data_IF_164802521644
#
_entry.id   IF_164802521644
#
_cell.length_a   1.000
_cell.length_b   1.000
_cell.length_c   1.000
_cell.angle_alpha   90.00
_cell.angle_beta   90.00
_cell.angle_gamma   90.00
#
_symmetry.space_group_name_H-M   'P 1'
#
loop_
_entity.id
_entity.type
_entity.pdbx_description
1 polymer ?
#
# COMPACT_ATOMS: atom_id res chain seq x y z
N UNK A 1 2.91 -31.40 17.81
CA UNK A 1 3.24 -30.06 17.64
C UNK A 1 3.48 -29.27 18.76
N UNK A 2 4.37 -29.55 19.31
CA UNK A 2 4.85 -28.55 20.85
C UNK A 2 5.13 -27.35 19.94
N UNK A 3 4.22 -26.27 19.54
CA UNK A 3 4.22 -25.53 19.23
C UNK A 3 4.28 -24.27 20.20
N UNK A 4 5.07 -23.30 20.63
CA UNK A 4 5.05 -22.20 21.50
C UNK A 4 4.28 -20.90 20.97
N UNK A 5 3.83 -21.43 19.58
CA UNK A 5 2.84 -19.83 18.91
C UNK A 5 2.28 -20.33 18.02
N UNK A 6 1.12 -19.97 17.34
CA UNK A 6 0.28 -20.71 16.50
C UNK A 6 -0.86 -19.09 16.38
N UNK A 7 -0.74 -18.21 15.09
CA UNK A 7 -0.91 -17.54 14.02
C UNK A 7 -1.57 -17.75 12.99
N UNK A 8 -3.17 -17.31 12.96
CA UNK A 8 -4.04 -17.92 11.82
C UNK A 8 -3.91 -16.84 10.96
N UNK A 9 -3.63 -17.44 9.52
CA UNK A 9 -3.58 -16.19 8.38
C UNK A 9 -4.67 -16.56 7.35
N UNK A 10 -5.65 -15.77 7.08
CA UNK A 10 -6.08 -15.74 5.55
C UNK A 10 -5.56 -15.32 4.26
N UNK A 11 -4.54 -15.78 3.59
CA UNK A 11 -3.70 -15.57 2.37
C UNK A 11 -4.60 -14.88 1.21
N UNK A 12 -4.22 -13.91 0.97
CA UNK A 12 -5.12 -13.03 -0.18
C UNK A 12 -4.24 -12.11 -0.64
N UNK A 13 -4.51 -11.71 -2.37
CA UNK A 13 -3.86 -10.90 -3.42
C UNK A 13 -5.20 -9.90 -3.36
N UNK A 14 -4.47 -8.75 -3.34
CA UNK A 14 -5.22 -7.55 -4.63
C UNK A 14 -4.38 -7.31 -6.08
N UNK A 15 -5.20 -7.50 -7.29
CA UNK A 15 -4.84 -7.02 -8.56
C UNK A 15 -3.39 -7.91 -8.37
N UNK A 16 -2.86 -8.74 -8.19
CA UNK A 16 -1.53 -9.10 -8.20
C UNK A 16 -0.51 -9.00 -6.98
N UNK A 17 -0.71 -8.19 -6.11
CA UNK A 17 -0.33 -7.71 -4.97
C UNK A 17 -0.94 -8.77 -3.64
N UNK A 18 0.08 -9.18 -3.14
CA UNK A 18 -0.47 -10.13 -1.87
C UNK A 18 -0.02 -9.49 -0.12
N UNK A 19 -1.20 -9.53 -0.17
CA UNK A 19 -1.77 -8.82 1.18
C UNK A 19 -2.40 -9.69 2.22
N UNK A 20 -1.76 -10.72 2.58
CA UNK A 20 -1.96 -11.85 3.77
C UNK A 20 -2.58 -11.34 5.19
N UNK A 21 -3.74 -11.99 5.64
CA UNK A 21 -4.39 -10.98 6.61
C UNK A 21 -4.42 -12.35 8.32
N UNK A 22 -3.80 -11.95 8.98
CA UNK A 22 -3.82 -12.33 10.51
C UNK A 22 -5.07 -12.13 10.96
N UNK A 23 -5.61 -13.00 11.45
CA UNK A 23 -7.21 -13.31 11.85
C UNK A 23 -6.96 -14.19 13.31
N UNK A 24 -6.09 -14.16 13.77
CA UNK A 24 -6.01 -14.81 15.12
C UNK A 24 -4.69 -15.25 15.46
N UNK A 25 -4.81 -15.59 16.72
CA UNK A 25 -3.32 -15.86 17.57
C UNK A 25 -2.21 -14.76 17.82
N UNK A 26 -2.55 -13.44 18.02
CA UNK A 26 -1.81 -12.41 18.09
C UNK A 26 -2.65 -11.54 18.43
N UNK A 27 -2.05 -10.88 19.79
CA UNK A 27 -2.90 -10.20 21.01
C UNK A 27 -2.72 -8.48 20.65
N UNK A 28 -3.47 -7.69 20.37
CA UNK A 28 -3.48 -6.71 19.88
C UNK A 28 -2.48 -6.02 20.70
N UNK A 29 -1.36 -4.55 20.06
CA UNK A 29 -0.37 -4.05 20.45
C UNK A 29 -0.53 -3.20 21.15
N UNK A 30 0.48 -2.88 22.35
CA UNK A 30 -0.01 -1.70 23.35
C UNK A 30 -0.17 -0.57 22.75
N UNK A 31 -1.26 0.71 23.00
CA UNK A 31 -1.11 1.64 22.17
C UNK A 31 -2.89 2.60 22.48
N UNK A 32 -2.76 3.55 22.65
CA UNK A 32 -4.19 4.67 22.82
C UNK A 32 -4.55 4.66 21.47
N UNK A 33 -3.99 4.80 20.11
CA UNK A 33 -4.09 4.71 19.05
C UNK A 33 -4.05 3.58 17.50
N UNK A 34 -4.28 3.33 17.00
CA UNK A 34 -4.03 2.22 15.95
C UNK A 34 -3.00 2.72 14.87
N UNK A 35 -2.40 4.28 15.08
CA UNK A 35 -0.79 4.52 14.84
C UNK A 35 -0.12 4.31 15.75
N UNK A 36 -0.05 4.28 17.40
CA UNK A 36 0.56 4.13 18.47
C UNK A 36 1.31 2.38 18.42
N UNK A 37 0.08 1.82 18.22
CA UNK A 37 -0.02 -0.08 17.69
C UNK A 37 0.64 0.27 16.71
N UNK A 38 1.09 0.52 15.37
CA UNK A 38 1.26 0.68 14.20
C UNK A 38 3.19 0.88 14.84
N UNK A 39 3.56 1.69 15.73
CA UNK A 39 4.31 1.83 16.20
C UNK A 39 5.62 1.31 16.97
N UNK A 40 5.06 0.60 17.92
CA UNK A 40 5.07 -0.28 18.76
C UNK A 40 5.63 -2.06 17.84
N UNK A 41 4.43 -2.10 16.73
CA UNK A 41 4.68 -2.93 16.04
C UNK A 41 5.74 -2.75 14.76
N UNK A 42 6.22 -1.54 14.57
CA UNK A 42 7.64 -0.85 13.95
C UNK A 42 8.45 -0.98 14.83
N UNK A 43 8.54 -1.17 15.82
CA UNK A 43 9.66 -1.07 17.00
C UNK A 43 10.09 -2.57 17.51
N UNK A 44 9.20 -3.22 17.86
CA UNK A 44 9.14 -4.57 18.36
C UNK A 44 9.73 -5.49 17.50
N UNK A 45 9.63 -5.20 16.37
CA UNK A 45 10.05 -6.09 14.93
C UNK A 45 9.82 -7.68 15.06
N UNK A 46 9.18 -8.22 15.95
CA UNK A 46 8.84 -9.81 16.16
C UNK A 46 8.32 -10.29 15.63
N UNK A 47 6.73 -9.51 15.61
CA UNK A 47 5.87 -10.29 14.83
C UNK A 47 6.15 -9.99 13.33
N UNK A 48 6.72 -8.59 13.23
CA UNK A 48 7.30 -8.53 11.40
C UNK A 48 8.10 -9.66 10.91
N UNK A 49 9.49 -9.95 11.50
CA UNK A 49 9.96 -10.68 11.30
C UNK A 49 10.23 -12.34 11.10
N UNK A 50 8.56 -12.44 12.18
CA UNK A 50 8.30 -14.24 12.17
C UNK A 50 7.34 -14.06 11.12
N UNK A 51 6.69 -12.83 10.46
CA UNK A 51 5.73 -13.30 9.23
C UNK A 51 6.30 -13.27 8.19
N UNK A 52 7.27 -11.95 7.93
CA UNK A 52 7.44 -11.61 6.55
C UNK A 52 9.05 -12.60 6.43
N UNK A 53 10.17 -12.91 7.14
CA UNK A 53 11.09 -12.98 6.72
C UNK A 53 10.81 -15.02 6.66
N UNK A 54 12.07 -15.25 5.44
CA UNK A 54 12.07 -16.24 5.46
C UNK A 54 12.30 -17.31 6.82
N UNK A 55 11.29 -18.86 6.87
CA UNK A 55 10.65 -19.80 5.87
C UNK A 55 9.07 -19.46 5.88
N UNK A 56 8.78 -18.58 6.56
CA UNK A 56 7.52 -18.49 6.65
C UNK A 56 7.00 -17.33 5.63
N UNK A 57 7.70 -15.84 5.66
CA UNK A 57 7.29 -15.19 4.42
C UNK A 57 7.97 -15.45 3.43
N UNK A 58 8.45 -13.76 2.83
CA UNK A 58 9.40 -13.65 1.75
C UNK A 58 9.51 -11.94 1.72
N UNK A 59 10.04 -11.61 0.43
CA UNK A 59 10.24 -10.05 0.57
C UNK A 59 8.97 -9.95 -0.60
N UNK A 60 8.12 -10.63 -1.31
CA UNK A 60 7.08 -10.52 -1.67
C UNK A 60 5.72 -10.08 -0.91
N UNK A 61 5.58 -10.54 0.14
CA UNK A 61 4.57 -10.55 1.01
C UNK A 61 4.45 -9.31 1.82
N UNK A 62 3.24 -9.03 2.14
CA UNK A 62 2.51 -7.92 3.23
C UNK A 62 2.02 -9.01 4.21
N UNK A 63 1.94 -8.14 5.20
CA UNK A 63 1.21 -9.25 6.15
C UNK A 63 0.30 -7.71 6.98
N UNK A 64 -0.81 -8.39 7.34
CA UNK A 64 -2.10 -7.28 7.78
C UNK A 64 -2.63 -7.69 8.87
N UNK A 65 -2.28 -7.29 10.09
CA UNK A 65 -2.47 -7.51 11.67
C UNK A 65 -4.13 -7.45 11.79
N UNK A 66 -4.87 -7.88 11.88
CA UNK A 66 -6.83 -6.88 12.45
C UNK A 66 -6.57 -7.03 14.13
N UNK A 67 -6.56 -5.76 14.46
CA UNK A 67 -7.18 -5.50 15.63
C UNK A 67 -8.36 -4.68 15.74
N UNK A 68 -8.85 -4.60 17.08
CA UNK A 68 -9.92 -3.98 17.63
C UNK A 68 -9.95 -2.05 17.03
N UNK A 69 -10.77 -1.51 16.66
CA UNK A 69 -10.98 0.14 16.11
C UNK A 69 -10.70 0.84 17.60
N UNK A 70 -9.56 1.84 17.33
CA UNK A 70 -9.76 2.65 18.68
C UNK A 70 -10.86 4.00 18.40
N UNK A 71 -11.20 4.46 16.70
CA UNK A 71 -12.03 5.42 16.28
C UNK A 71 -13.73 4.53 16.41
N UNK A 72 -14.50 5.29 17.09
CA UNK A 72 -15.98 4.76 17.26
C UNK A 72 -16.49 4.85 15.86
N UNK A 73 -15.89 4.58 15.25
CA UNK A 73 -16.86 4.81 13.69
C UNK A 73 -16.04 4.14 13.44
N UNK A 74 -15.13 3.37 13.16
CA UNK A 74 -14.83 1.86 12.31
C UNK A 74 -15.45 0.35 13.26
N UNK A 75 -15.28 -0.25 12.52
CA UNK A 75 -15.88 -1.48 12.46
C UNK A 75 -14.87 -2.57 13.15
N UNK A 76 -13.59 -2.44 12.41
CA UNK A 76 -12.40 -2.96 12.53
C UNK A 76 -11.42 -1.92 12.26
N UNK A 77 -10.16 -2.10 12.68
CA UNK A 77 -8.57 -1.95 12.40
C UNK A 77 -8.16 -2.79 12.29
N UNK A 78 -6.66 -2.28 11.08
CA UNK A 78 -5.79 -3.72 10.59
C UNK A 78 -4.33 -2.42 10.94
N UNK A 79 -3.52 -3.23 10.87
CA UNK A 79 -1.99 -2.26 10.96
C UNK A 79 -1.25 -3.45 9.58
N UNK A 80 -0.21 -2.65 9.00
CA UNK A 80 0.00 -2.71 7.57
C UNK A 80 1.46 -3.33 7.70
N UNK A 81 2.13 -4.27 7.75
CA UNK A 81 3.20 -5.03 7.28
C UNK A 81 4.09 -5.18 6.26
N UNK A 82 4.79 -3.84 5.64
CA UNK A 82 5.50 -4.58 4.26
C UNK A 82 6.74 -4.73 4.77
N UNK A 83 7.67 -5.20 3.71
CA UNK A 83 9.01 -5.76 3.82
C UNK A 83 9.74 -5.04 4.66
N UNK A 84 9.80 -3.75 4.22
CA UNK A 84 10.56 -2.54 5.20
C UNK A 84 10.28 -1.41 6.08
N UNK A 85 8.73 -1.61 5.85
CA UNK A 85 8.03 -0.58 6.48
C UNK A 85 6.83 -0.88 7.20
N UNK A 86 6.20 0.07 7.77
CA UNK A 86 4.58 -0.21 8.82
C UNK A 86 4.33 1.20 8.43
N UNK A 87 3.42 1.54 7.06
CA UNK A 87 2.97 3.03 6.23
C UNK A 87 1.77 2.75 7.58
N UNK A 88 0.87 4.29 7.37
CA UNK A 88 0.03 4.60 7.50
C UNK A 88 -1.20 3.78 6.63
N UNK A 89 -0.88 3.87 5.40
CA UNK A 89 -2.15 3.29 4.29
C UNK A 89 -1.25 2.23 3.27
N UNK A 90 -1.97 1.14 3.04
CA UNK A 90 -1.82 0.36 1.58
C UNK A 90 -3.11 -0.21 0.69
N UNK A 91 -3.47 0.50 -0.37
CA UNK A 91 -4.01 0.26 -0.99
C UNK A 91 -4.49 -1.17 -1.29
N UNK A 92 -3.67 -1.84 -2.22
CA UNK A 92 -3.89 -3.40 -2.29
C UNK A 92 -3.89 -4.02 -1.38
N UNK A 93 -3.60 -4.10 0.02
CA UNK A 93 -3.61 -4.45 1.37
C UNK A 93 -5.26 -3.99 1.81
N UNK A 94 -5.54 -3.15 1.72
CA UNK A 94 -6.99 -2.45 2.22
C UNK A 94 -8.10 -3.32 1.17
N UNK A 95 -8.01 -3.27 0.16
CA UNK A 95 -8.51 -4.20 -0.34
C UNK A 95 -8.70 -5.86 -0.06
N UNK A 96 -7.86 -6.07 0.28
CA UNK A 96 -7.56 -7.71 0.85
C UNK A 96 -8.27 -7.86 2.34
N UNK A 97 -8.01 -6.86 2.92
CA UNK A 97 -8.60 -6.60 4.30
C UNK A 97 -9.89 -7.03 4.38
N UNK A 98 -11.00 -5.64 3.42
CA UNK A 98 -11.85 -5.71 3.23
C UNK A 98 -12.67 -7.53 2.85
N UNK A 99 -11.82 -7.41 1.75
CA UNK A 99 -12.21 -9.18 0.86
C UNK A 99 -12.07 -10.17 2.62
N UNK A 100 -11.44 -9.94 3.13
CA UNK A 100 -11.30 -11.55 4.27
C UNK A 100 -12.10 -11.23 5.15
N UNK A 101 -12.31 -9.83 5.71
CA UNK A 101 -13.20 -9.25 6.90
C UNK A 101 -14.68 -10.45 6.29
N UNK A 102 -15.13 -9.74 4.97
CA UNK A 102 -16.41 -10.33 4.99
C UNK A 102 -16.53 -11.55 4.15
N UNK A 103 -15.13 -12.29 3.62
CA UNK A 103 -15.48 -13.85 2.88
C UNK A 103 -15.04 -14.45 4.23
N UNK A 104 -14.77 -14.26 4.84
CA UNK A 104 -14.27 -15.39 6.26
C UNK A 104 -15.44 -14.89 7.26
N UNK A 105 -16.53 -13.95 7.11
CA UNK A 105 -17.56 -14.08 8.08
C UNK A 105 -17.28 -13.08 9.52
N UNK A 106 -16.16 -12.82 9.25
CA UNK A 106 -15.45 -11.92 10.36
C UNK A 106 -16.29 -10.67 10.96
N UNK A 107 -16.72 -10.13 9.70
CA UNK A 107 -17.92 -8.94 9.63
C UNK A 107 -18.67 -9.48 8.71
N UNK A 108 -20.23 -9.03 8.88
CA UNK A 108 -21.11 -9.58 8.47
C UNK A 108 -21.34 -9.09 6.61
N UNK A 109 -21.66 -9.91 5.78
CA UNK A 109 -21.62 -9.65 4.42
C UNK A 109 -23.57 -9.49 4.06
N UNK A 110 -23.86 -8.34 3.52
CA UNK A 110 -25.19 -7.91 2.78
C UNK A 110 -24.84 -7.56 1.57
N UNK A 111 -25.77 -8.38 0.67
CA UNK A 111 -26.23 -8.02 -0.81
C UNK A 111 -27.14 -7.15 -1.88
N UNK A 112 -26.72 -6.46 -2.60
CA UNK A 112 -25.47 -6.95 -3.45
C UNK A 112 -24.46 -5.97 -2.90
N UNK A 113 -24.83 -5.25 -1.98
CA UNK A 113 -23.33 -4.60 -1.30
C UNK A 113 -23.19 -3.99 -0.02
N UNK A 114 -21.89 -4.27 0.71
CA UNK A 114 -21.38 -4.37 1.74
C UNK A 114 -20.96 -2.93 2.37
N UNK A 115 -21.28 -2.56 3.23
CA UNK A 115 -20.27 -1.40 3.44
C UNK A 115 -19.64 -1.22 4.81
N UNK A 116 -18.41 -0.49 4.77
CA UNK A 116 -17.60 -0.63 5.81
C UNK A 116 -16.65 0.37 6.42
N UNK A 117 -16.66 0.82 7.39
CA UNK A 117 -15.41 1.95 7.82
C UNK A 117 -14.64 1.07 8.66
N UNK A 118 -13.44 1.28 7.99
CA UNK A 118 -12.12 0.61 8.84
C UNK A 118 -11.40 1.66 8.85
N UNK A 119 -10.45 1.07 9.79
CA UNK A 119 -9.34 2.01 10.81
C UNK A 119 -7.71 1.76 10.40
N UNK A 120 -7.06 2.15 9.35
CA UNK A 120 -5.80 2.17 9.37
C UNK A 120 -4.87 2.73 10.02
N UNK A 121 -3.59 2.92 10.46
CA UNK A 121 -2.53 3.47 10.93
C UNK A 121 -3.18 5.26 10.91
N UNK A 122 -3.03 5.28 9.35
CA UNK A 122 -3.15 6.87 8.81
C UNK A 122 -4.52 7.30 9.33
N UNK A 123 -5.65 6.85 9.53
CA UNK A 123 -7.01 7.16 9.72
C UNK A 123 -7.92 6.37 8.88
N UNK A 124 -9.25 6.77 9.36
CA UNK A 124 -10.45 5.85 9.03
C UNK A 124 -10.34 5.78 7.60
N UNK A 125 -10.72 4.93 6.57
CA UNK A 125 -11.35 4.77 5.58
C UNK A 125 -12.80 4.07 5.20
N UNK A 126 -13.40 4.83 4.40
CA UNK A 126 -14.77 3.73 3.88
C UNK A 126 -14.48 2.69 2.46
N UNK A 127 -15.14 1.57 2.77
CA UNK A 127 -15.18 0.34 2.23
C UNK A 127 -16.67 0.14 1.38
N UNK A 128 -16.72 -0.10 0.05
CA UNK A 128 -18.15 -0.37 -0.64
C UNK A 128 -17.83 -1.51 -1.18
N UNK A 129 -18.27 -2.67 -0.63
CA UNK A 129 -17.83 -4.42 -1.56
C UNK A 129 -18.79 -4.84 -2.25
N UNK A 130 -19.00 -5.15 -2.97
CA UNK A 130 -19.93 -5.54 -4.39
C UNK A 130 -20.26 -6.77 -3.95
N UNK A 131 -20.96 -7.62 -3.19
CA UNK A 131 -21.14 -8.80 -3.06
C UNK A 131 -22.38 -9.47 -3.95
N UNK A 132 -21.95 -10.85 -4.17
CA UNK A 132 -22.55 -11.72 -4.80
C UNK A 132 -22.10 -13.63 -4.65
N UNK A 133 -23.22 -14.38 -3.94
CA UNK A 133 -23.07 -16.03 -3.86
C UNK A 133 -22.39 -15.65 -3.05
N UNK A 134 -22.23 -15.06 -2.08
CA UNK A 134 -21.32 -14.90 -0.30
C UNK A 134 -20.48 -14.54 -0.59
N UNK A 135 -19.31 -13.80 -1.57
CA UNK A 135 -18.20 -13.49 -2.14
C UNK A 135 -17.92 -12.00 -2.41
N UNK A 136 -17.25 -11.10 -1.79
CA UNK A 136 -16.70 -10.14 -2.34
C UNK A 136 -16.17 -10.53 -4.20
N UNK A 137 -16.97 -9.37 -4.51
CA UNK A 137 -16.60 -9.36 -6.35
C UNK A 137 -15.37 -8.11 -6.36
N UNK A 138 -15.74 -6.97 -5.69
CA UNK A 138 -14.89 -5.99 -5.54
C UNK A 138 -14.80 -4.74 -4.73
N UNK A 139 -14.16 -4.50 -4.39
CA UNK A 139 -13.80 -3.58 -3.26
C UNK A 139 -13.61 -2.30 -3.28
N UNK A 140 -14.17 -1.01 -3.55
CA UNK A 140 -14.24 0.25 -3.67
C UNK A 140 -13.38 0.55 -2.30
N UNK A 141 -12.62 1.79 -2.55
CA UNK A 141 -12.10 2.24 -1.06
C UNK A 141 -11.82 3.47 -1.11
N UNK A 142 -12.78 4.78 -0.57
CA UNK A 142 -12.69 5.61 -0.51
C UNK A 142 -11.35 5.99 0.70
N UNK A 143 -10.09 6.10 0.31
CA UNK A 143 -9.03 6.58 0.94
C UNK A 143 -9.21 7.93 1.81
N UNK A 144 -7.80 8.30 2.52
CA UNK A 144 -7.23 9.13 3.63
C UNK A 144 -7.22 10.34 2.63
N UNK A 145 -7.46 11.47 2.80
CA UNK A 145 -6.83 12.57 1.90
C UNK A 145 -5.41 12.38 1.31
N UNK A 146 -5.78 12.55 0.30
CA UNK A 146 -4.51 13.15 -0.55
C UNK A 146 -3.98 14.21 -1.42
N UNK A 147 -2.87 14.55 -1.04
CA UNK A 147 -1.99 15.80 -1.74
C UNK A 147 -0.84 16.05 -2.59
N UNK A 148 -0.92 16.93 -3.55
CA UNK A 148 0.50 17.22 -4.18
C UNK A 148 0.86 17.72 -3.10
N UNK A 149 2.43 17.40 -2.52
CA UNK A 149 3.27 18.17 -1.79
C UNK A 149 4.42 19.41 -2.46
N UNK A 150 5.40 18.83 -3.56
CA UNK A 150 6.33 19.66 -4.29
C UNK A 150 6.10 19.19 -5.66
N UNK A 151 5.72 20.43 -6.84
CA UNK A 151 5.83 19.76 -7.97
C UNK A 151 6.63 20.52 -8.83
N UNK A 152 6.77 19.30 -9.67
CA UNK A 152 8.40 19.79 -11.32
C UNK A 152 9.35 20.24 -10.32
N UNK A 153 9.78 19.59 -8.93
CA UNK A 153 11.23 19.88 -8.75
C UNK A 153 12.39 19.24 -8.94
N UNK A 154 13.32 19.28 -8.90
CA UNK A 154 14.81 18.97 -9.79
C UNK A 154 15.12 18.32 -8.58
N UNK A 155 15.32 17.09 -8.83
CA UNK A 155 16.77 16.12 -7.96
C UNK A 155 17.99 15.75 -9.06
N UNK A 156 18.85 15.55 -8.46
CA UNK A 156 20.20 15.18 -8.98
C UNK A 156 20.36 13.59 -8.52
N UNK A 157 20.40 12.87 -9.66
CA UNK A 157 20.31 11.29 -9.01
C UNK A 157 21.41 11.13 -9.68
N UNK A 158 22.41 10.14 -8.49
CA UNK A 158 23.88 9.19 -9.19
C UNK A 158 23.78 8.09 -10.17
N UNK A 159 24.20 8.73 -11.41
CA UNK A 159 24.28 7.84 -12.77
C UNK A 159 23.47 8.22 -13.67
N UNK A 160 22.45 8.84 -13.10
CA UNK A 160 21.13 9.39 -13.86
C UNK A 160 20.72 11.13 -14.21
N UNK A 161 22.01 11.51 -14.02
CA UNK A 161 21.43 13.11 -13.49
C UNK A 161 20.28 13.87 -12.96
N UNK A 162 20.19 14.94 -13.75
CA UNK A 162 18.84 15.98 -12.57
C UNK A 162 17.87 15.58 -13.47
N UNK A 163 16.97 14.92 -12.59
CA UNK A 163 15.95 14.33 -12.60
C UNK A 163 14.74 15.50 -12.46
N UNK A 164 13.58 15.98 -13.21
CA UNK A 164 12.26 16.43 -12.45
C UNK A 164 11.34 15.59 -12.19
N UNK A 165 10.64 15.58 -10.51
CA UNK A 165 9.96 14.65 -9.58
C UNK A 165 8.70 15.94 -8.98
N UNK A 166 7.68 14.92 -8.88
CA UNK A 166 6.57 15.56 -8.33
C UNK A 166 6.48 14.70 -6.60
N UNK A 167 6.63 15.37 -5.39
CA UNK A 167 6.13 14.55 -4.19
C UNK A 167 5.25 14.53 -3.80
N UNK A 168 4.50 13.88 -3.75
CA UNK A 168 2.86 13.62 -3.08
C UNK A 168 2.34 12.38 -1.79
N UNK A 169 1.43 12.79 -0.91
CA UNK A 169 0.85 12.01 -0.36
C UNK A 169 -0.22 11.31 -0.81
N UNK A 170 -0.63 9.81 -0.81
CA UNK A 170 -1.50 9.40 -0.93
C UNK A 170 -2.17 8.29 -0.10
N UNK A 171 -1.83 8.69 1.25
CA UNK A 171 -1.97 7.37 2.49
C UNK A 171 -0.66 6.68 2.59
N UNK A 172 0.15 7.04 1.65
CA UNK A 172 1.86 6.64 1.82
C UNK A 172 2.23 8.06 1.36
N UNK A 173 3.85 8.35 1.31
CA UNK A 173 4.21 9.13 0.19
C UNK A 173 5.26 8.73 -0.85
N UNK A 174 5.36 9.31 -1.93
CA UNK A 174 5.78 9.06 -3.18
C UNK A 174 6.48 10.15 -3.31
N UNK A 175 7.96 9.81 -4.22
CA UNK A 175 8.29 10.65 -5.37
C UNK A 175 7.92 9.98 -6.58
N UNK A 176 7.42 10.61 -7.49
CA UNK A 176 7.21 10.04 -8.93
C UNK A 176 7.74 11.21 -9.88
N UNK A 177 8.11 9.98 -10.94
CA UNK A 177 8.69 10.32 -11.74
C UNK A 177 8.48 9.57 -12.90
N UNK A 178 8.55 10.83 -14.39
CA UNK A 178 7.98 9.68 -15.54
C UNK A 178 9.12 8.78 -16.07
N UNK A 179 8.56 8.06 -16.26
CA UNK A 179 8.69 6.52 -17.10
C UNK A 179 10.17 6.81 -18.68
N UNK A 180 9.19 7.34 -19.37
CA UNK A 180 9.57 8.19 -20.55
C UNK A 180 10.86 8.22 -20.64
N UNK A 181 10.74 9.57 -19.48
CA UNK A 181 12.41 10.16 -19.35
C UNK A 181 13.37 8.95 -18.81
N UNK A 182 13.35 8.11 -18.58
CA UNK A 182 14.10 7.30 -17.68
C UNK A 182 14.16 5.90 -18.89
N UNK A 183 13.48 6.06 -20.16
CA UNK A 183 13.71 4.65 -20.97
C UNK A 183 13.11 3.59 -20.77
N UNK A 184 12.01 3.76 -19.65
CA UNK A 184 11.19 2.80 -19.38
C UNK A 184 10.15 2.50 -20.19
N UNK A 185 9.55 0.76 -20.46
CA UNK A 185 8.61 1.18 -21.03
C UNK A 185 7.45 0.56 -19.96
N UNK A 186 7.60 0.73 -18.79
CA UNK A 186 7.12 -0.34 -17.86
C UNK A 186 6.10 -1.76 -17.67
N UNK A 187 7.55 -3.01 -18.25
CA UNK A 187 7.11 -3.81 -18.26
C UNK A 187 7.11 -5.14 -17.57
N UNK A 188 7.63 -6.38 -17.58
CA UNK A 188 7.75 -7.50 -16.60
C UNK A 188 9.52 -7.81 -16.62
N UNK A 189 9.49 -7.97 -17.77
CA UNK A 189 11.03 -7.87 -18.45
C UNK A 189 11.91 -6.78 -17.80
N UNK A 190 11.68 -5.50 -17.45
CA UNK A 190 12.13 -4.26 -16.78
C UNK A 190 12.31 -4.14 -15.11
N UNK A 191 12.03 -5.54 -14.33
CA UNK A 191 11.26 -5.10 -13.14
C UNK A 191 12.54 -5.05 -12.24
N UNK A 192 13.45 -5.58 -12.81
CA UNK A 192 15.32 -5.45 -11.89
C UNK A 192 15.71 -3.98 -12.28
N UNK A 193 15.75 -3.87 -13.34
CA UNK A 193 16.49 -2.14 -13.61
C UNK A 193 15.50 -1.10 -12.92
N UNK A 194 14.18 -1.39 -12.85
CA UNK A 194 13.32 -0.46 -12.39
C UNK A 194 13.14 -0.31 -11.08
N UNK A 195 13.46 -1.82 -10.54
CA UNK A 195 13.67 -1.55 -8.83
C UNK A 195 15.21 -0.60 -8.52
N UNK A 196 16.39 -1.12 -9.16
CA UNK A 196 17.41 -0.78 -9.28
C UNK A 196 17.85 1.12 -9.20
N UNK A 197 16.83 1.40 -10.12
CA UNK A 197 16.41 3.06 -10.44
C UNK A 197 15.84 3.44 -9.29
N UNK A 198 14.17 3.20 -9.20
CA UNK A 198 13.55 3.74 -8.12
C UNK A 198 14.36 3.67 -6.64
N UNK A 199 15.20 2.91 -6.46
CA UNK A 199 15.41 3.09 -5.10
C UNK A 199 16.45 3.89 -4.87
N UNK A 200 17.66 4.16 -6.06
CA UNK A 200 18.72 5.48 -6.17
C UNK A 200 17.62 6.85 -5.84
N UNK A 201 16.50 6.98 -6.82
CA UNK A 201 15.07 7.85 -6.59
C UNK A 201 15.05 8.33 -5.66
N UNK A 202 14.53 7.50 -4.71
CA UNK A 202 13.60 7.34 -3.41
C UNK A 202 15.12 7.90 -2.47
N UNK A 203 16.38 7.49 -2.66
CA UNK A 203 17.32 8.11 -2.02
C UNK A 203 17.55 9.49 -1.97
N UNK A 204 17.67 9.78 -3.09
CA UNK A 204 18.01 10.93 -3.54
C UNK A 204 16.76 12.22 -3.38
N UNK A 205 15.62 11.70 -3.69
CA UNK A 205 14.40 12.52 -2.71
C UNK A 205 14.38 12.70 -1.43
N UNK A 206 14.90 11.78 -0.29
CA UNK A 206 14.98 11.72 0.95
C UNK A 206 15.87 12.85 1.15
N UNK A 207 16.68 12.41 0.63
CA UNK A 207 18.43 13.28 1.06
C UNK A 207 18.22 14.72 0.53
N UNK A 208 17.47 15.47 -0.82
CA UNK A 208 17.33 16.64 -1.15
C UNK A 208 15.71 17.24 -0.76
N UNK A 209 14.79 16.46 -0.81
CA UNK A 209 13.54 17.13 -0.84
C UNK A 209 12.83 16.86 0.82
N UNK A 210 13.47 15.62 0.75
CA UNK A 210 12.47 15.13 2.39
C UNK A 210 10.86 15.00 1.67
N UNK A 211 10.52 14.44 3.16
CA UNK A 211 8.92 14.94 3.15
C UNK A 211 8.15 14.34 4.91
N UNK A 212 7.10 15.65 4.96
CA UNK A 212 6.63 15.15 6.67
C UNK A 212 5.06 15.71 6.30
N UNK A 213 4.74 14.37 6.53
CA UNK A 213 3.08 14.83 7.00
C UNK A 213 2.55 15.91 7.57
N UNK A 214 1.74 16.92 7.24
CA UNK A 214 1.47 17.91 8.12
C UNK A 214 0.88 17.67 9.40
N UNK A 215 -0.06 16.68 9.47
CA UNK A 215 -0.63 16.39 10.63
C UNK A 215 -0.23 14.75 10.98
N UNK A 216 0.67 14.22 10.56
CA UNK A 216 1.42 13.42 11.18
C UNK A 216 3.01 13.33 11.24
N UNK A 217 3.28 14.37 12.05
CA UNK A 217 5.07 14.36 11.86
C UNK A 217 5.97 13.38 11.74
N UNK A 218 5.32 11.90 12.67
CA UNK A 218 5.97 10.59 12.90
C UNK A 218 6.61 10.01 11.24
N UNK A 219 5.65 10.78 10.17
CA UNK A 219 6.11 10.13 8.65
C UNK A 219 6.20 11.36 7.79
N UNK A 220 7.67 11.05 7.92
CA UNK A 220 8.86 12.21 8.00
C UNK A 220 9.65 11.67 6.50
N UNK A 221 9.30 10.50 5.80
CA UNK A 221 10.26 10.04 4.78
C UNK A 221 9.34 9.73 3.52
N UNK A 222 9.86 9.75 2.45
CA UNK A 222 9.28 9.31 1.34
C UNK A 222 9.69 7.67 1.42
N UNK A 223 8.02 7.35 1.19
CA UNK A 223 8.69 5.63 0.97
C UNK A 223 9.15 5.25 0.07
N UNK A 224 8.50 5.49 -1.20
CA UNK A 224 8.32 4.60 -2.76
C UNK A 224 8.98 5.97 -3.73
N UNK A 225 9.37 5.04 -4.56
CA UNK A 225 9.56 6.39 -6.25
C UNK A 225 8.19 5.36 -6.64
N UNK A 226 7.55 5.76 -7.87
CA UNK A 226 6.54 5.86 -8.87
C UNK A 226 6.99 6.17 -10.45
N UNK A 227 7.47 5.52 -10.58
CA UNK A 227 7.71 5.80 -12.00
C UNK A 227 6.91 5.38 -12.87
N UNK A 228 6.13 6.31 -13.65
CA UNK A 228 5.15 6.74 -14.28
C UNK A 228 5.20 6.40 -15.62
N UNK A 229 4.54 5.93 -16.32
CA UNK A 229 4.35 6.31 -17.92
C UNK A 229 3.47 7.36 -18.05
N UNK A 230 3.45 8.21 -19.10
CA UNK A 230 2.00 9.00 -19.56
C UNK A 230 0.92 9.37 -19.90
N UNK A 231 0.02 9.37 -19.14
CA UNK A 231 -1.36 9.16 -19.56
C UNK A 231 -1.71 9.38 -20.66
N UNK A 232 -2.21 8.17 -21.22
CA UNK A 232 -3.00 8.00 -22.29
C UNK A 232 -4.95 7.85 -22.19
N UNK A 233 -5.33 8.06 -23.39
CA UNK A 233 -7.25 7.65 -23.32
C UNK A 233 -7.31 6.83 -24.07
N UNK A 234 -8.61 5.71 -23.33
CA UNK A 234 -8.54 4.20 -23.83
C UNK A 234 -10.22 4.50 -23.60
N UNK A 235 -10.65 4.32 -24.65
CA UNK A 235 -12.93 4.48 -24.63
C UNK A 235 -13.09 4.99 -23.54
N UNK A 236 -12.27 6.50 -23.63
CA UNK A 236 -12.53 7.71 -23.29
C UNK A 236 -12.60 8.13 -21.85
N UNK A 237 -11.43 7.42 -21.21
CA UNK A 237 -11.08 7.19 -19.63
C UNK A 237 -9.80 7.45 -19.99
N UNK A 238 -9.06 8.41 -19.01
CA UNK A 238 -7.70 8.10 -18.60
C UNK A 238 -7.18 7.34 -18.43
N UNK A 239 -6.02 6.82 -18.27
CA UNK A 239 -5.24 5.22 -17.97
C UNK A 239 -4.04 5.75 -17.92
N UNK A 240 -2.98 5.06 -17.24
CA UNK A 240 -1.68 5.03 -16.82
C UNK A 240 -0.79 3.84 -16.02
N UNK A 241 -0.07 3.61 -16.60
CA UNK A 241 0.28 2.78 -16.34
C UNK A 241 1.85 2.97 -15.01
N UNK A 242 1.96 2.60 -14.09
CA UNK A 242 3.08 2.84 -13.19
C UNK A 242 3.77 1.10 -12.43
N UNK A 243 5.18 1.59 -12.07
CA UNK A 243 6.09 0.94 -11.56
C UNK A 243 6.01 1.55 -9.92
N UNK A 244 5.68 1.08 -8.83
CA UNK A 244 6.23 1.46 -7.77
C UNK A 244 7.09 0.91 -7.03
N UNK A 245 8.38 1.40 -6.30
CA UNK A 245 9.75 0.64 -6.49
C UNK A 245 8.76 0.65 -4.81
N UNK A 246 9.19 -0.76 -3.71
CA UNK A 246 8.78 -0.99 -2.46
C UNK A 246 10.16 -1.42 -2.27
N UNK A 247 10.58 -0.97 -1.16
CA UNK A 247 11.75 -1.19 -0.18
C UNK A 247 11.55 -2.71 0.52
N UNK A 248 12.74 -3.30 0.54
CA UNK A 248 14.02 -2.92 0.04
C UNK A 248 14.84 -3.01 -1.29
N UNK A 249 13.64 -3.51 -2.33
CA UNK A 249 13.67 -3.72 -3.96
C UNK A 249 12.96 -4.98 -3.99
N UNK A 250 11.52 -4.16 -4.76
CA UNK A 250 10.44 -5.44 -5.26
C UNK A 250 9.45 -4.31 -6.14
N UNK A 251 8.75 -4.24 -6.92
CA UNK A 251 7.84 -3.97 -8.11
C UNK A 251 6.67 -4.28 -7.06
N UNK A 252 5.70 -2.95 -6.76
CA UNK A 252 4.07 -3.30 -6.48
C UNK A 252 3.55 -4.52 -7.89
N UNK A 253 2.46 -5.23 -7.35
CA UNK A 253 2.20 -6.25 -8.60
C UNK A 253 0.86 -6.10 -8.87
N UNK A 254 0.25 -4.70 -8.06
CA UNK A 254 -1.08 -3.59 -8.38
C UNK A 254 -0.41 -2.64 -8.32
N UNK A 255 -1.41 -1.95 -9.42
CA UNK A 255 -1.05 -0.85 -9.65
C UNK A 255 -1.07 0.55 -8.59
N UNK A 256 -0.71 -0.04 -7.46
CA UNK A 256 -0.56 1.13 -6.28
C UNK A 256 -1.93 1.86 -5.86
N UNK A 257 -2.57 1.26 -5.26
CA UNK A 257 -3.71 2.23 -4.63
C UNK A 257 -3.29 3.69 -4.03
N UNK A 258 -2.50 3.81 -2.81
CA UNK A 258 -1.84 4.98 -2.67
C UNK A 258 -1.22 5.81 -3.87
N UNK A 259 -0.43 5.11 -4.43
CA UNK A 259 0.42 5.61 -5.92
C UNK A 259 -0.99 6.48 -6.77
N UNK A 260 -1.83 5.64 -7.26
CA UNK A 260 -2.95 6.25 -7.48
C UNK A 260 -3.25 7.14 -7.48
N UNK A 261 -3.60 7.23 -5.78
CA UNK A 261 -4.01 8.32 -4.69
C UNK A 261 -3.58 9.70 -4.72
N UNK A 262 -2.05 9.41 -4.78
CA UNK A 262 -0.94 10.60 -4.91
C UNK A 262 -1.06 11.12 -6.63
N UNK A 263 -0.92 10.08 -7.24
CA UNK A 263 -0.83 10.74 -8.98
C UNK A 263 -2.41 11.46 -9.03
N UNK A 264 -3.28 10.84 -8.81
CA UNK A 264 -4.54 11.92 -9.01
C UNK A 264 -4.12 13.06 -8.32
N UNK A 265 -3.68 13.49 -7.09
CA UNK A 265 -3.63 14.64 -6.34
C UNK A 265 -2.43 15.58 -7.34
N UNK A 266 -1.93 14.83 -7.72
CA UNK A 266 -0.74 15.63 -8.22
C UNK A 266 -1.44 16.26 -9.56
N UNK A 267 -1.96 15.19 -10.51
CA UNK A 267 -2.80 15.22 -11.59
C UNK A 267 -4.05 16.22 -11.24
N UNK A 268 -4.82 16.55 -10.11
CA UNK A 268 -5.43 17.79 -9.74
C UNK A 268 -4.77 19.11 -9.98
N UNK A 269 -3.86 19.08 -9.00
CA UNK A 269 -3.20 20.28 -8.99
C UNK A 269 -2.28 20.90 -10.37
N UNK A 270 -1.97 20.10 -11.10
CA UNK A 270 -1.62 20.77 -12.41
C UNK A 270 -3.30 20.99 -13.39
N UNK A 271 -4.08 20.67 -12.60
CA UNK A 271 -5.26 20.82 -13.44
C UNK A 271 -5.59 19.80 -14.86
N UNK A 272 -5.18 18.76 -14.43
CA UNK A 272 -5.57 18.11 -15.50
C UNK A 272 -6.41 16.60 -15.02
N UNK A 273 -6.68 16.64 -14.08
CA UNK A 273 -8.03 16.05 -13.70
C UNK A 273 -8.81 16.64 -12.62
N UNK A 274 -10.22 16.33 -12.76
CA UNK A 274 -11.05 17.19 -12.27
C UNK A 274 -12.26 16.13 -11.39
N UNK A 275 -12.77 16.53 -10.33
CA UNK A 275 -13.91 16.38 -9.33
C UNK A 275 -14.57 15.42 -9.89
N UNK A 276 -14.94 13.71 -10.23
CA UNK A 276 -15.48 13.02 -10.84
C UNK A 276 -14.78 12.07 -12.04
N UNK A 277 -13.87 12.77 -12.78
CA UNK A 277 -13.14 12.13 -13.93
C UNK A 277 -12.66 10.64 -12.88
N UNK A 278 -12.88 9.90 -14.14
CA UNK A 278 -12.21 8.61 -13.99
C UNK A 278 -10.36 8.38 -14.29
N UNK A 279 -10.37 7.56 -13.90
CA UNK A 279 -8.48 7.23 -14.09
C UNK A 279 -8.44 5.53 -13.98
N UNK A 280 -8.31 5.27 -14.55
CA UNK A 280 -7.29 3.53 -14.67
C UNK A 280 -5.96 3.74 -14.28
N UNK A 281 -5.42 3.35 -13.29
CA UNK A 281 -4.24 3.13 -12.82
C UNK A 281 -3.91 1.53 -13.31
N UNK A 282 -2.68 1.13 -14.02
CA UNK A 282 -2.19 -0.02 -14.39
C UNK A 282 -0.60 -0.10 -13.74
N UNK A 283 -0.45 -1.71 -13.13
CA UNK A 283 0.96 -2.35 -13.03
C UNK A 283 1.40 -2.73 -13.46
N UNK A 284 2.50 -2.99 -13.25
CA UNK A 284 3.69 -3.81 -14.51
C UNK A 284 3.41 -4.86 -15.47
N UNK A 285 2.37 -6.09 -14.35
CA UNK A 285 1.54 -7.00 -14.80
C UNK A 285 0.45 -6.96 -15.55
N UNK A 286 -0.01 -5.29 -16.05
CA UNK A 286 -1.21 -5.16 -16.29
C UNK A 286 -2.80 -5.46 -15.57
N UNK A 287 -2.14 -5.54 -14.30
CA UNK A 287 -3.56 -5.66 -13.53
C UNK A 287 -3.75 -4.10 -13.30
N UNK A 288 -5.58 -3.64 -12.48
CA UNK A 288 -5.73 -2.77 -12.68
C UNK A 288 -6.89 -2.11 -11.49
N UNK A 289 -6.85 -0.59 -11.26
CA UNK A 289 -7.51 0.13 -10.33
C UNK A 289 -7.97 1.22 -11.43
N UNK A 290 -9.67 1.06 -10.88
CA UNK A 290 -10.10 2.08 -11.40
C UNK A 290 -10.61 3.21 -9.86
N UNK A 291 -9.89 4.20 -10.17
CA UNK A 291 -10.25 5.30 -9.44
C UNK A 291 -10.89 6.97 -10.17
N UNK A 292 -11.26 7.50 -9.13
CA UNK A 292 -11.58 8.93 -9.42
C UNK A 292 -11.24 9.57 -7.96
N UNK A 293 -11.24 11.05 -8.51
CA UNK A 293 -11.89 12.32 -7.50
C UNK A 293 -13.63 12.06 -6.78
N UNK A 294 -13.41 11.62 -5.47
CA UNK A 294 -14.72 12.09 -5.12
C UNK A 294 -14.94 13.39 -4.24
N UNK A 295 -13.91 13.52 -4.01
CA UNK A 295 -14.16 14.99 -3.81
C UNK A 295 -12.76 16.00 -3.19
N UNK A 296 -12.95 17.33 -2.94
CA UNK A 296 -11.72 18.36 -2.45
C UNK A 296 -11.85 18.55 -0.68
N UNK A 297 -11.01 18.48 -0.45
CA UNK A 297 -10.84 18.80 1.14
C UNK A 297 -9.34 19.56 0.98
N UNK A 298 -9.05 19.46 2.55
CA UNK A 298 -7.66 20.44 3.02
C UNK A 298 -7.15 19.44 4.31
N UNK A 299 -5.82 19.52 3.82
CA UNK A 299 -4.84 19.08 5.15
C UNK A 299 -4.17 20.12 5.74
N UNK A 300 -4.08 20.49 6.96
CA UNK A 300 -3.79 21.76 7.53
C UNK A 300 -3.35 22.82 6.42
N UNK A 301 -5.00 23.17 5.34
CA UNK A 301 -4.45 24.05 4.71
C UNK A 301 -3.95 23.91 3.73
N UNK A 302 -3.45 22.79 3.49
CA UNK A 302 -2.78 22.63 1.91
C UNK A 302 -4.47 21.80 1.25
N UNK A 303 -4.41 22.62 -0.15
CA UNK A 303 -5.55 21.52 -1.02
C UNK A 303 -5.37 20.19 -1.04
N UNK A 304 -6.34 19.07 -0.75
CA UNK A 304 -6.26 18.07 -1.09
C UNK A 304 -7.34 17.13 -1.77
N UNK A 305 -7.56 16.11 -2.38
CA UNK A 305 -8.74 15.55 -2.52
C UNK A 305 -9.11 14.10 -1.62
N UNK A 306 -10.01 14.00 -1.94
CA UNK A 306 -10.76 12.05 -1.35
C UNK A 306 -10.36 11.04 -2.30
N UNK A 307 -9.72 10.28 -2.55
CA UNK A 307 -9.64 9.67 -4.20
C UNK A 307 -10.21 8.13 -3.48
N UNK A 308 -11.20 8.07 -4.59
CA UNK A 308 -11.93 6.60 -4.61
C UNK A 308 -10.53 5.55 -5.59
N UNK A 309 -10.68 4.21 -4.70
CA UNK A 309 -9.84 3.53 -5.22
C UNK A 309 -10.69 2.00 -5.46
N UNK A 310 -10.79 1.32 -6.76
CA UNK A 310 -11.74 -0.22 -7.11
C UNK A 310 -10.98 -1.06 -7.46
N UNK A 311 -10.76 -2.01 -6.81
CA UNK A 311 -9.82 -3.29 -7.21
C UNK A 311 -10.76 -4.25 -6.59
N UNK A 312 -9.77 -5.63 -6.92
CA UNK A 312 -10.49 -6.50 -6.68
C UNK A 312 -9.41 -7.64 -6.02
N UNK A 313 -9.67 -8.52 -4.93
CA UNK A 313 -8.95 -9.60 -4.12
C UNK A 313 -9.48 -10.67 -4.57
N UNK A 314 -8.05 -12.03 -3.93
CA UNK A 314 -8.40 -13.37 -3.88
C UNK A 314 -7.90 -13.75 -3.07
N UNK A 315 -8.67 -14.42 -2.39
CA UNK A 315 -7.95 -15.68 -1.10
C UNK A 315 -7.36 -16.59 -2.38
N UNK A 316 -6.14 -16.93 -1.36
CA UNK A 316 -5.77 -17.96 -2.13
C UNK A 316 -5.25 -18.97 -1.11
N UNK A 317 -5.85 -19.10 0.05
CA UNK A 317 -5.28 -20.27 1.08
C UNK A 317 -5.91 -19.72 2.28
N UNK A 318 -5.62 -20.50 3.54
CA UNK A 318 -5.51 -20.02 4.99
C UNK A 318 -4.36 -21.04 5.57
N UNK A 319 -3.56 -20.37 6.52
CA UNK A 319 -2.02 -21.21 6.95
C UNK A 319 -2.30 -20.97 8.64
N UNK A 320 -1.86 -21.63 9.51
CA UNK A 320 -1.42 -21.79 10.30
C UNK A 320 -0.03 -22.07 10.47
N UNK A 321 0.54 -20.64 11.17
CA UNK A 321 1.96 -20.43 11.11
C UNK A 321 2.65 -21.02 12.46
N UNK A 322 3.21 -21.84 12.78
CA UNK A 322 3.73 -22.19 13.95
C UNK A 322 5.16 -21.86 14.30
N UNK A 323 5.57 -21.87 15.37
CA UNK A 323 6.99 -21.60 15.96
C UNK A 323 7.17 -22.80 16.89
N UNK A 324 8.29 -23.81 16.58
CA UNK A 324 8.95 -24.95 17.91
C UNK A 324 9.90 -23.85 18.60
N UNK A 325 9.57 -24.19 19.86
CA UNK A 325 10.74 -23.22 20.73
C UNK A 325 11.98 -23.77 20.69
N UNK A 326 11.98 -24.76 19.92
CA UNK A 326 13.78 -25.27 19.07
C UNK A 326 14.05 -25.07 18.00
N UNK A 327 13.61 -24.37 17.44
CA UNK A 327 13.69 -23.59 15.90
C UNK A 327 14.90 -22.63 15.94
N UNK A 328 16.17 -22.98 15.70
CA UNK A 328 16.91 -22.01 16.15
C UNK A 328 16.77 -20.41 15.19
N UNK A 329 15.96 -20.67 14.35
CA UNK A 329 15.75 -19.25 13.97
C UNK A 329 14.05 -18.69 13.74
N UNK A 330 13.78 -18.77 15.16
CA UNK A 330 12.84 -17.77 15.54
C UNK A 330 12.07 -16.85 15.30
N UNK A 331 12.73 -15.87 14.60
CA UNK A 331 12.44 -14.73 13.95
C UNK A 331 12.96 -14.79 12.29
N UNK A 332 13.26 -16.07 12.24
CA UNK A 332 13.59 -16.58 10.46
C UNK A 332 15.32 -15.85 10.13
N UNK A 333 14.90 -15.27 8.97
CA UNK A 333 16.47 -14.67 8.02
C UNK A 333 16.26 -13.89 6.88
N UNK A 334 17.52 -13.18 7.02
CA UNK A 334 16.98 -12.73 5.02
C UNK A 334 18.49 -12.97 4.76
N UNK A 335 18.52 -13.04 3.49
CA UNK A 335 19.37 -13.34 2.30
C UNK A 335 19.78 -12.84 1.51
N UNK A 336 20.95 -11.82 0.95
CA UNK A 336 20.85 -10.74 -0.37
C UNK A 336 20.44 -11.44 -1.14
N UNK A 337 20.39 -12.68 -1.96
CA UNK A 337 19.70 -13.40 -3.23
C UNK A 337 18.53 -13.34 -3.20
N UNK A 338 17.23 -13.34 -2.15
CA UNK A 338 16.11 -13.01 -1.93
C UNK A 338 15.78 -12.31 -1.31
N UNK A 339 16.33 -11.14 -0.28
CA UNK A 339 16.19 -10.40 -0.05
C UNK A 339 16.82 -8.87 -0.25
N UNK A 340 16.38 -8.05 -0.95
CA UNK A 340 17.78 -7.05 -1.23
C UNK A 340 18.23 -6.32 -0.11
N UNK A 341 19.47 -5.90 -0.46
CA UNK A 341 20.04 -5.72 0.74
C UNK A 341 20.21 -6.36 2.26
N UNK A 342 20.14 -7.06 2.28
CA UNK A 342 20.32 -8.17 3.93
C UNK A 342 21.66 -8.33 3.96
#
# INVERSE_FOLDING_TARGET
MRSSKIIHVVSCHAEGEVGDVIVGGVAPPPGATVWEQSRWIAQDQTLRNFVLNEPRGGVFRHVNLLVPAKDPRAQMAWIIMEPADTPPMSGSNSLCVATVLLDSGILPMTEPQTRLVLEAPGGLIEAVADCRDGKVQRVEIKNVPSFADRLDAWIEVEGLGSLQVDTAYGGDSFVIVDAQRLGFAIRPEEAAELVAVGLKITRAANEQLGFVHPLNPDWSHISFCQIAAPIVQENGIATGANAVVIQPGKIDRSPTGTGCSARMAVLHAKGLMQVGERFIGRSIIGSEFHCRIESLTEVAGRPAIYPCIAGRAWITGTHQLLLDPADPWPQGYRLSDTWPGA
#
